data_IF_116873016744
#
_entry.id   IF_116873016744
#
_cell.length_a   1.000
_cell.length_b   1.000
_cell.length_c   1.000
_cell.angle_alpha   90.00
_cell.angle_beta   90.00
_cell.angle_gamma   90.00
#
_symmetry.space_group_name_H-M   'P 1'
#
loop_
_entity.id
_entity.type
_entity.pdbx_description
1 polymer ?
#
# COMPACT_ATOMS: atom_id res chain seq x y z
N UNK A 1 15.32 7.20 -0.37
CA UNK A 1 13.97 7.41 -0.69
C UNK A 1 13.97 6.84 -1.78
N UNK A 2 13.11 6.80 -2.92
CA UNK A 2 12.89 6.25 -4.14
C UNK A 2 12.79 7.90 -4.92
N UNK A 3 13.84 7.57 -5.89
CA UNK A 3 13.62 8.79 -6.91
C UNK A 3 12.54 9.37 -7.79
N UNK A 4 11.83 8.02 -7.40
CA UNK A 4 10.35 8.17 -8.60
C UNK A 4 9.23 6.94 -7.41
N UNK A 5 7.84 7.28 -7.65
CA UNK A 5 7.04 6.60 -7.47
C UNK A 5 5.96 6.78 -8.02
N UNK A 6 5.48 5.17 -8.79
CA UNK A 6 4.04 4.95 -9.17
C UNK A 6 3.15 4.40 -8.68
N UNK A 7 2.22 5.19 -9.36
CA UNK A 7 0.54 4.43 -8.47
C UNK A 7 0.16 3.74 -10.15
N UNK A 8 -0.05 2.73 -10.35
CA UNK A 8 -0.96 2.40 -11.44
C UNK A 8 -2.59 1.62 -10.86
N UNK A 9 -3.39 2.54 -11.03
CA UNK A 9 -4.85 1.70 -10.94
C UNK A 9 -5.96 0.89 -12.01
N UNK A 10 -5.49 0.10 -11.18
CA UNK A 10 -5.83 -1.35 -12.01
C UNK A 10 -7.55 -1.37 -11.98
N UNK A 11 -7.79 -1.00 -10.80
CA UNK A 11 -9.55 -0.90 -10.02
C UNK A 11 -9.61 0.96 -9.81
N UNK A 12 -9.75 1.90 -9.74
CA UNK A 12 -10.15 2.84 -9.79
C UNK A 12 -11.64 3.29 -9.22
N UNK A 13 -12.26 2.12 -9.76
CA UNK A 13 -14.41 2.77 -9.18
C UNK A 13 -14.43 2.60 -7.64
N UNK A 14 -13.88 2.41 -6.89
CA UNK A 14 -14.57 3.04 -5.54
C UNK A 14 -12.90 3.81 -4.81
N UNK A 15 -12.98 3.59 -3.48
CA UNK A 15 -11.98 4.21 -2.30
C UNK A 15 -11.04 5.72 -2.65
N UNK A 16 -10.78 6.02 -1.67
CA UNK A 16 -10.39 8.13 -1.62
C UNK A 16 -9.11 7.86 -2.44
N UNK A 17 -8.97 9.29 -2.82
CA UNK A 17 -7.77 9.84 -3.75
C UNK A 17 -6.17 9.53 -3.07
N UNK A 18 -5.33 9.18 -4.03
CA UNK A 18 -4.08 8.77 -3.42
C UNK A 18 -3.66 10.82 -3.22
N UNK A 19 -3.11 11.22 -1.90
CA UNK A 19 -2.49 12.47 -1.28
C UNK A 19 -1.32 12.82 -1.68
N UNK A 20 -0.67 13.45 -2.30
CA UNK A 20 1.06 13.56 -2.26
C UNK A 20 0.93 15.03 -1.85
N UNK A 21 1.85 15.31 -1.07
CA UNK A 21 2.10 16.33 -0.03
C UNK A 21 3.43 17.18 -0.63
N UNK A 22 3.62 18.60 -0.34
CA UNK A 22 5.04 19.12 -0.59
C UNK A 22 5.94 18.74 0.97
N UNK A 23 5.24 17.59 1.86
CA UNK A 23 6.52 17.63 2.85
C UNK A 23 7.59 16.03 2.35
N UNK A 24 8.22 16.51 2.88
CA UNK A 24 9.57 14.96 2.61
C UNK A 24 9.87 14.27 3.87
N UNK A 25 10.59 13.37 3.91
CA UNK A 25 10.21 12.81 5.41
C UNK A 25 11.62 13.56 6.24
N UNK A 26 11.63 13.70 7.61
CA UNK A 26 12.25 14.58 8.22
C UNK A 26 12.43 15.86 8.90
N UNK A 27 11.03 16.34 7.28
CA UNK A 27 10.40 17.92 7.38
C UNK A 27 10.17 18.39 9.21
N UNK A 28 10.34 19.48 9.66
CA UNK A 28 10.06 19.56 10.79
C UNK A 28 8.36 20.50 10.93
N UNK A 29 8.35 21.16 9.13
CA UNK A 29 7.14 22.00 8.90
C UNK A 29 6.03 21.35 8.48
N UNK A 30 4.45 21.31 8.43
CA UNK A 30 3.65 20.54 8.20
C UNK A 30 3.72 21.08 6.67
N UNK A 31 3.23 20.22 5.84
CA UNK A 31 2.65 20.22 4.51
C UNK A 31 1.93 21.57 4.56
N UNK A 32 2.17 22.09 3.35
CA UNK A 32 1.24 23.46 3.20
C UNK A 32 0.62 23.29 1.69
N UNK A 33 0.74 22.51 0.88
CA UNK A 33 0.11 21.86 -0.10
C UNK A 33 0.12 20.46 -0.54
N UNK A 34 -0.34 20.24 -1.00
CA UNK A 34 -1.31 18.74 -1.84
C UNK A 34 -1.50 19.11 -3.06
N UNK A 35 -2.12 17.70 -3.35
CA UNK A 35 -2.29 16.90 -4.56
C UNK A 35 -2.74 15.77 -4.30
N UNK A 36 -4.55 15.93 -4.85
CA UNK A 36 -5.40 14.78 -4.51
C UNK A 36 -5.65 14.46 -6.16
N UNK A 37 -5.03 13.17 -6.19
CA UNK A 37 -5.35 12.25 -7.32
C UNK A 37 -6.40 10.74 -6.81
N UNK A 38 -7.77 11.15 -7.45
CA UNK A 38 -8.85 10.40 -7.73
C UNK A 38 -8.51 9.04 -8.74
N UNK A 39 -8.46 8.13 -7.17
CA UNK A 39 -8.45 6.66 -8.46
C UNK A 39 -10.04 7.02 -9.24
N UNK A 40 -9.03 6.13 -10.99
CA UNK A 40 -9.80 6.02 -12.08
C UNK A 40 -9.16 4.93 -13.12
N UNK A 41 -9.87 4.06 -13.37
CA UNK A 41 -9.12 2.83 -13.94
C UNK A 41 -8.48 3.28 -15.00
N UNK A 42 -7.23 2.62 -15.39
CA UNK A 42 -6.28 2.70 -15.81
C UNK A 42 -5.34 4.03 -15.99
N UNK A 43 -5.34 4.80 -14.74
CA UNK A 43 -4.81 5.93 -14.52
C UNK A 43 -3.29 5.59 -13.78
N UNK A 44 -2.58 6.49 -14.25
CA UNK A 44 -1.04 6.27 -14.20
C UNK A 44 -0.23 7.29 -13.59
N UNK A 45 -0.03 7.20 -12.02
CA UNK A 45 0.41 8.71 -11.32
C UNK A 45 1.75 8.33 -11.16
N UNK A 46 2.51 8.99 -11.73
CA UNK A 46 4.22 9.33 -11.43
C UNK A 46 4.53 10.76 -10.64
N UNK A 47 5.17 10.22 -9.58
CA UNK A 47 5.83 11.45 -8.68
C UNK A 47 7.32 11.34 -8.12
N UNK A 48 7.54 12.41 -7.67
CA UNK A 48 9.10 12.43 -6.68
C UNK A 48 8.90 11.88 -5.20
N UNK A 49 9.39 10.58 -5.29
CA UNK A 49 9.00 9.67 -4.36
C UNK A 49 9.86 10.08 -2.84
N UNK A 50 10.34 11.13 -3.29
CA UNK A 50 10.38 11.65 -1.82
C UNK A 50 9.86 12.25 -1.07
N UNK A 51 8.56 12.93 -1.56
CA UNK A 51 7.19 13.73 -1.37
C UNK A 51 6.61 12.51 -0.29
N UNK A 52 5.89 13.16 0.81
CA UNK A 52 5.19 11.89 1.82
C UNK A 52 3.83 11.76 0.99
N UNK A 53 3.40 10.75 0.79
CA UNK A 53 2.09 10.39 0.43
C UNK A 53 1.18 9.37 1.02
N UNK A 54 0.42 9.48 0.62
CA UNK A 54 -1.16 8.09 1.22
C UNK A 54 -1.91 8.17 0.57
N UNK A 55 -2.89 7.00 1.45
CA UNK A 55 -4.16 7.03 0.44
C UNK A 55 -5.42 7.76 1.46
N UNK A 56 -6.12 8.53 1.08
CA UNK A 56 -7.43 9.31 2.00
C UNK A 56 -8.01 8.42 1.73
N UNK A 57 -8.86 8.22 3.09
CA UNK A 57 -9.63 6.74 3.29
C UNK A 57 -10.70 7.35 2.22
N UNK A 58 -11.57 6.42 1.81
CA UNK A 58 -12.57 6.74 0.65
C UNK A 58 -14.26 6.58 1.53
N UNK A 59 -15.09 7.09 0.92
CA UNK A 59 -16.31 6.97 1.12
C UNK A 59 -16.80 5.57 1.44
N UNK A 60 -17.70 4.93 2.18
CA UNK A 60 -17.52 3.05 2.35
C UNK A 60 -18.84 3.17 1.27
N UNK A 61 -18.27 1.95 0.28
CA UNK A 61 -19.27 1.34 -0.63
C UNK A 61 -19.89 0.40 -0.03
N UNK A 62 -21.35 0.66 -0.20
CA UNK A 62 -22.12 -0.82 0.71
C UNK A 62 -21.65 -2.00 -0.85
N UNK A 63 -21.52 -1.75 -1.92
CA UNK A 63 -21.46 -2.75 -2.68
C UNK A 63 -19.96 -3.92 -2.54
N UNK A 64 -20.08 -5.20 -1.84
CA UNK A 64 -18.90 -6.03 -1.45
C UNK A 64 -17.86 -5.92 -2.72
N UNK A 65 -18.58 -5.81 -3.79
CA UNK A 65 -17.28 -6.07 -5.01
C UNK A 65 -16.54 -5.54 -5.43
N UNK A 66 -16.72 -3.80 -5.62
CA UNK A 66 -16.11 -2.85 -5.38
C UNK A 66 -15.06 -2.21 -4.81
N UNK A 67 -13.64 -2.63 -5.36
CA UNK A 67 -11.92 -2.41 -4.56
C UNK A 67 -11.23 -1.47 -5.11
N UNK A 68 -10.94 -0.36 -4.75
CA UNK A 68 -9.72 0.20 -5.12
C UNK A 68 -8.56 -0.37 -5.00
N UNK A 69 -8.03 -1.40 -6.32
CA UNK A 69 -7.18 -2.11 -6.50
C UNK A 69 -5.53 -1.57 -7.49
N UNK A 70 -4.44 -0.79 -6.66
CA UNK A 70 -4.09 -0.56 -7.20
C UNK A 70 -2.26 -1.04 -7.28
N UNK A 71 -1.26 -1.36 -8.69
CA UNK A 71 0.02 -1.28 -8.22
C UNK A 71 0.87 -0.15 -8.13
N UNK A 72 1.71 -0.53 -7.12
CA UNK A 72 2.22 0.36 -6.93
C UNK A 72 4.15 0.19 -6.64
N UNK A 73 4.97 0.91 -7.65
CA UNK A 73 6.18 1.01 -8.06
C UNK A 73 7.19 1.76 -7.83
N UNK A 74 8.22 1.69 -6.98
CA UNK A 74 8.94 2.54 -6.48
C UNK A 74 10.35 1.97 -7.16
N UNK A 75 10.95 3.09 -7.79
CA UNK A 75 12.28 3.12 -8.50
C UNK A 75 13.46 3.94 -7.39
N UNK A 76 14.54 3.28 -7.40
CA UNK A 76 15.54 3.33 -6.98
C UNK A 76 17.02 3.69 -7.38
N UNK A 77 17.69 4.47 -7.46
CA UNK A 77 19.06 4.91 -8.06
C UNK A 77 20.22 3.59 -7.39
N UNK A 78 20.18 3.31 -6.18
CA UNK A 78 20.53 2.14 -6.07
C UNK A 78 19.54 1.44 -4.80
N UNK A 79 19.58 0.15 -4.48
CA UNK A 79 18.68 -0.53 -3.59
C UNK A 79 19.36 -1.74 -3.30
N UNK A 80 19.67 -1.78 -1.49
CA UNK A 80 20.41 -2.96 -1.10
C UNK A 80 19.10 -3.92 -0.90
N UNK A 81 18.95 -5.18 -1.54
CA UNK A 81 18.61 -6.11 -1.76
C UNK A 81 18.63 -7.35 -0.16
N UNK A 82 17.67 -7.20 0.67
CA UNK A 82 17.92 -7.76 2.37
C UNK A 82 17.39 -9.07 1.47
N UNK A 83 18.41 -10.01 1.41
CA UNK A 83 17.78 -12.00 1.34
C UNK A 83 17.20 -12.24 3.07
N UNK A 84 17.37 -11.85 3.80
CA UNK A 84 17.26 -12.40 5.34
C UNK A 84 17.45 -11.20 5.88
N UNK A 85 15.73 -10.84 6.51
CA UNK A 85 15.69 -10.09 7.26
C UNK A 85 14.05 -10.68 8.35
N UNK A 86 14.20 -10.58 9.66
CA UNK A 86 13.38 -10.85 10.27
C UNK A 86 12.65 -9.66 11.12
N UNK A 87 10.99 -8.84 10.96
CA UNK A 87 10.43 -9.94 10.09
C UNK A 87 10.64 -9.41 8.68
N UNK A 88 10.15 -10.54 7.84
CA UNK A 88 10.33 -10.05 6.36
C UNK A 88 9.78 -8.73 5.68
N UNK A 89 10.97 -8.09 4.96
CA UNK A 89 10.55 -6.76 4.51
C UNK A 89 10.37 -6.52 2.86
N UNK A 90 9.82 -5.46 2.89
CA UNK A 90 9.31 -4.99 1.57
C UNK A 90 10.88 -4.98 0.52
N UNK A 91 11.91 -4.73 0.66
CA UNK A 91 13.46 -4.81 0.09
C UNK A 91 13.89 -6.45 -0.20
N UNK A 92 12.91 -7.45 -0.41
CA UNK A 92 13.31 -8.91 -0.51
C UNK A 92 13.69 -9.64 -2.11
N UNK A 93 14.31 -10.10 -1.77
CA UNK A 93 15.21 -10.71 -3.59
C UNK A 93 13.90 -10.63 -4.15
N UNK A 94 13.63 -11.00 -6.00
CA UNK A 94 12.67 -11.42 -6.06
C UNK A 94 12.77 -12.91 -6.05
N UNK A 95 12.01 -13.85 -5.98
CA UNK A 95 11.75 -15.51 -5.62
C UNK A 95 12.55 -15.74 -7.02
N UNK A 96 14.05 -16.56 -6.65
CA UNK A 96 14.65 -17.44 -8.06
C UNK A 96 13.47 -18.38 -8.36
N UNK A 97 12.94 -18.00 -9.22
CA UNK A 97 12.32 -18.83 -10.27
C UNK A 97 11.26 -20.21 -9.76
N UNK A 98 10.06 -20.18 -9.04
CA UNK A 98 8.75 -20.80 -9.04
C UNK A 98 9.24 -22.13 -9.00
N UNK A 99 9.88 -22.91 -8.65
CA UNK A 99 10.51 -24.10 -8.88
C UNK A 99 11.55 -24.48 -7.07
N UNK A 100 10.91 -24.59 -6.28
CA UNK A 100 10.59 -25.81 -5.74
C UNK A 100 10.09 -25.50 -3.98
N UNK A 101 8.75 -24.61 -4.11
CA UNK A 101 7.63 -25.02 -3.18
C UNK A 101 7.09 -26.27 -3.45
N UNK A 102 7.38 -26.57 -2.02
CA UNK A 102 6.33 -28.23 -2.10
C UNK A 102 4.77 -28.40 -1.91
N UNK A 103 4.14 -27.66 -3.01
CA UNK A 103 2.68 -27.08 -3.18
C UNK A 103 3.02 -25.79 -4.48
N UNK A 104 3.95 -25.85 -4.93
CA UNK A 104 3.96 -25.05 -6.38
C UNK A 104 3.37 -22.87 -5.99
N UNK A 105 3.66 -22.14 -6.28
CA UNK A 105 3.95 -20.98 -6.12
C UNK A 105 2.05 -20.43 -7.06
N UNK A 106 1.31 -20.46 -6.17
CA UNK A 106 -0.04 -20.03 -6.26
C UNK A 106 -0.26 -18.19 -5.75
N UNK A 107 0.82 -17.71 -6.63
CA UNK A 107 -0.04 -16.40 -6.80
C UNK A 107 -1.44 -16.42 -6.80
N UNK A 108 -2.72 -15.96 -6.07
CA UNK A 108 -2.49 -14.74 -5.05
C UNK A 108 -2.54 -15.35 -3.28
N UNK A 109 -2.40 -16.59 -3.31
CA UNK A 109 -2.82 -17.14 -1.93
C UNK A 109 -1.97 -16.78 -0.56
N UNK A 110 -0.43 -16.55 -1.13
CA UNK A 110 0.03 -16.52 0.10
C UNK A 110 0.00 -14.55 0.63
N UNK A 111 -1.16 -14.06 0.16
CA UNK A 111 -1.25 -12.91 0.53
C UNK A 111 -2.39 -12.64 1.57
N UNK A 112 -2.86 -13.50 1.57
CA UNK A 112 -4.14 -14.05 2.52
C UNK A 112 -3.08 -14.84 3.63
N UNK A 113 -3.47 -13.80 4.71
CA UNK A 113 -3.55 -14.06 5.79
C UNK A 113 -4.50 -15.28 5.92
N UNK A 114 -4.00 -16.71 6.16
CA UNK A 114 -5.41 -17.35 6.96
C UNK A 114 -5.52 -16.75 7.91
N UNK A 115 -7.08 -15.49 8.11
CA UNK A 115 -7.85 -15.68 8.76
C UNK A 115 -8.41 -16.65 9.43
N UNK A 116 -7.65 -17.22 10.53
CA UNK A 116 -7.72 -18.06 11.26
C UNK A 116 -9.18 -18.08 12.02
N UNK A 117 -10.06 -18.90 11.01
CA UNK A 117 -11.59 -18.50 11.84
C UNK A 117 -11.86 -19.66 13.32
N UNK A 118 -10.89 -18.75 14.68
CA UNK A 118 -11.08 -18.90 15.68
C UNK A 118 -12.20 -18.33 16.57
N UNK A 119 -13.30 -19.19 16.62
CA UNK A 119 -14.73 -18.98 17.09
C UNK A 119 -14.74 -17.43 18.34
N UNK A 120 -15.70 -16.88 17.94
CA UNK A 120 -16.84 -16.38 18.80
C UNK A 120 -15.83 -15.38 19.94
N UNK A 121 -15.83 -14.18 19.66
CA UNK A 121 -15.38 -12.99 20.60
C UNK A 121 -16.53 -12.14 20.33
N UNK A 122 -17.52 -12.05 21.51
CA UNK A 122 -18.86 -11.15 21.59
C UNK A 122 -18.09 -9.38 21.68
N UNK A 123 -19.25 -8.82 20.86
CA UNK A 123 -19.28 -7.05 20.86
C UNK A 123 -18.46 -6.67 21.97
N UNK A 124 -17.42 -5.69 21.89
CA UNK A 124 -17.33 -4.33 22.58
C UNK A 124 -16.95 -3.50 21.94
N UNK A 125 -17.73 -2.54 21.34
CA UNK A 125 -17.50 -1.36 20.61
C UNK A 125 -16.79 -0.05 21.29
N UNK A 126 -15.45 -0.14 21.55
CA UNK A 126 -14.51 0.63 22.19
C UNK A 126 -13.97 1.50 20.89
N UNK A 127 -14.91 2.60 21.20
CA UNK A 127 -14.17 3.76 20.61
C UNK A 127 -12.55 4.25 20.50
N UNK A 128 -11.67 4.22 19.69
CA UNK A 128 -10.45 4.38 19.66
C UNK A 128 -10.54 5.54 19.33
N UNK A 129 -9.91 6.81 20.12
CA UNK A 129 -9.35 8.31 19.91
C UNK A 129 -8.08 8.26 19.28
N UNK A 130 -7.65 8.50 18.09
CA UNK A 130 -6.45 8.83 17.03
C UNK A 130 -6.13 10.19 17.82
N UNK A 131 -5.29 10.46 19.15
CA UNK A 131 -4.57 11.65 19.26
C UNK A 131 -3.49 11.81 17.91
N UNK A 132 -3.76 12.59 16.96
CA UNK A 132 -2.46 13.15 16.13
C UNK A 132 -1.37 14.34 16.70
N UNK A 133 -0.21 13.84 17.26
CA UNK A 133 0.95 14.78 17.70
C UNK A 133 1.65 15.37 16.05
#
# INVERSE_FOLDING_TARGET
>A
HPICSVIIYIDGSCGGPTLMTNQRAGDRALATKCYLMPPRDNRVAVFDGTFLHGVVPGRINEDPALRRVTLMVAFWPEMDVVRESFPPGSARAFPERALEYPGGISWPNDFYDSVDEDEDVKDDIGTVEVDIF
#
